data_IF_820481929778
#
_entry.id   IF_820481929778
#
_cell.length_a   1.000
_cell.length_b   1.000
_cell.length_c   1.000
_cell.angle_alpha   90.00
_cell.angle_beta   90.00
_cell.angle_gamma   90.00
#
_symmetry.space_group_name_H-M   'P 1'
#
loop_
_entity.id
_entity.type
_entity.pdbx_description
1 polymer ?
#
# COMPACT_ATOMS: atom_id res chain seq x y z
N UNK A 1 -13.12 22.14 -5.79
CA UNK A 1 -12.50 22.37 -5.07
C UNK A 1 -11.62 23.49 -4.77
N UNK A 2 -11.98 24.50 -3.85
CA UNK A 2 -10.48 25.55 -4.24
C UNK A 2 -9.52 25.46 -3.18
N UNK A 3 -8.67 25.47 -4.23
CA UNK A 3 -6.85 25.55 -3.29
C UNK A 3 -7.08 26.16 -2.26
N UNK A 4 -7.37 27.13 -2.07
CA UNK A 4 -7.89 27.91 -0.34
C UNK A 4 -8.38 27.14 0.23
N UNK A 5 -9.17 26.83 0.15
CA UNK A 5 -9.97 25.33 1.29
C UNK A 5 -9.08 24.10 1.13
N UNK A 6 -8.62 23.85 0.36
CA UNK A 6 -7.71 22.69 0.63
C UNK A 6 -6.46 22.77 1.51
N UNK A 7 -5.44 24.23 1.86
CA UNK A 7 -4.45 24.84 2.19
C UNK A 7 -4.84 24.93 3.45
N UNK A 8 -6.21 26.02 3.37
CA UNK A 8 -6.84 25.79 5.03
C UNK A 8 -6.83 24.96 5.62
N UNK A 9 -7.67 23.77 5.61
CA UNK A 9 -7.78 22.44 6.05
C UNK A 9 -6.28 21.92 6.08
N UNK A 10 -5.19 21.85 5.39
CA UNK A 10 -4.48 21.37 5.73
C UNK A 10 -3.27 21.86 6.73
N UNK A 11 -3.61 23.30 6.87
CA UNK A 11 -2.61 24.37 7.96
C UNK A 11 -3.08 24.03 9.26
N UNK A 12 -4.62 23.60 9.22
CA UNK A 12 -5.55 22.97 10.11
C UNK A 12 -4.38 21.86 11.03
N UNK A 13 -4.19 21.05 10.77
CA UNK A 13 -3.74 19.73 11.17
C UNK A 13 -1.96 19.58 11.10
N UNK A 14 -1.11 20.79 10.94
CA UNK A 14 0.48 20.65 10.67
C UNK A 14 0.85 20.93 12.06
N UNK A 15 -0.08 21.10 13.07
CA UNK A 15 0.72 20.87 14.60
C UNK A 15 0.91 19.39 14.64
N UNK A 16 -0.09 18.64 14.31
CA UNK A 16 -0.13 16.72 14.56
C UNK A 16 1.48 16.44 14.37
N UNK A 17 1.72 15.44 15.55
CA UNK A 17 2.92 15.05 15.53
C UNK A 17 3.37 14.00 14.72
N UNK A 18 4.49 13.96 14.33
CA UNK A 18 5.06 13.37 13.05
C UNK A 18 4.58 13.99 11.88
N UNK A 19 3.57 15.31 11.32
CA UNK A 19 3.02 15.41 10.51
C UNK A 19 4.47 16.21 9.54
N UNK A 20 4.69 15.82 8.39
CA UNK A 20 5.22 16.39 6.95
C UNK A 20 4.49 17.59 7.09
N UNK A 21 4.68 18.89 7.18
CA UNK A 21 4.57 19.62 7.03
C UNK A 21 3.95 20.47 5.70
N UNK A 22 5.51 20.22 4.82
CA UNK A 22 5.50 20.32 3.68
C UNK A 22 4.97 18.92 2.49
N UNK A 23 4.01 18.08 3.05
CA UNK A 23 3.40 16.91 2.10
C UNK A 23 1.81 17.46 2.50
N UNK A 24 1.43 17.64 1.36
CA UNK A 24 -0.27 18.42 1.41
C UNK A 24 -0.83 17.43 1.82
N UNK A 25 -1.78 17.87 2.78
CA UNK A 25 -2.56 17.04 3.57
C UNK A 25 -2.16 15.58 4.03
N UNK A 26 -1.02 15.38 4.87
CA UNK A 26 -0.32 14.79 5.69
C UNK A 26 -0.86 14.58 7.03
N UNK A 27 -0.78 15.90 7.88
CA UNK A 27 -1.31 15.91 9.37
C UNK A 27 -3.00 15.74 9.36
N UNK A 28 -3.65 15.59 8.16
CA UNK A 28 -5.29 15.73 7.92
C UNK A 28 -5.51 13.92 8.23
N UNK A 29 -4.37 13.18 7.13
CA UNK A 29 -4.14 12.08 7.03
C UNK A 29 -3.85 11.29 8.35
N UNK A 30 -3.00 11.84 9.13
CA UNK A 30 -2.78 11.34 10.38
C UNK A 30 -4.34 11.54 11.46
N UNK A 31 -4.52 12.16 11.67
CA UNK A 31 -5.90 12.69 12.52
C UNK A 31 -6.74 11.43 11.81
N UNK A 32 -7.44 11.74 10.68
CA UNK A 32 -8.44 11.04 9.64
C UNK A 32 -8.33 9.83 9.47
N UNK A 33 -7.73 8.99 9.27
CA UNK A 33 -6.88 8.20 8.54
C UNK A 33 -6.55 7.02 9.19
N UNK A 34 -7.03 6.38 9.80
CA UNK A 34 -6.73 5.01 10.74
C UNK A 34 -5.31 4.36 10.52
N UNK A 35 -5.25 3.63 9.00
CA UNK A 35 -4.59 2.95 8.46
C UNK A 35 -3.28 4.23 7.92
N UNK A 36 -3.55 4.99 7.50
CA UNK A 36 -2.34 5.88 7.03
C UNK A 36 -1.66 6.31 8.69
N UNK A 37 -2.16 6.65 9.84
CA UNK A 37 -1.49 6.82 10.88
C UNK A 37 -0.74 5.58 11.71
N UNK A 38 -1.48 4.46 11.60
CA UNK A 38 -0.59 3.17 11.41
C UNK A 38 0.37 3.16 11.03
N UNK A 39 0.35 3.06 9.62
CA UNK A 39 1.46 3.28 8.79
C UNK A 39 2.53 3.68 9.03
N UNK A 40 2.49 5.37 9.53
CA UNK A 40 3.40 6.26 9.86
C UNK A 40 3.59 5.95 11.22
N UNK A 41 3.03 5.92 12.40
CA UNK A 41 3.57 5.24 13.58
C UNK A 41 4.44 4.19 13.89
N UNK A 42 4.38 3.05 13.16
CA UNK A 42 5.15 1.95 12.82
C UNK A 42 5.99 1.78 12.28
N UNK A 43 6.30 2.77 11.18
CA UNK A 43 7.39 3.21 10.44
C UNK A 43 8.65 3.48 10.78
N UNK A 44 8.02 4.52 12.06
CA UNK A 44 8.89 5.90 13.03
C UNK A 44 9.50 4.90 14.23
N UNK A 45 8.59 3.91 14.52
CA UNK A 45 9.03 2.83 15.34
C UNK A 45 10.26 1.96 14.78
N UNK A 46 9.96 1.39 14.05
CA UNK A 46 10.81 0.41 12.99
C UNK A 46 12.26 1.78 12.65
N UNK A 47 12.45 3.05 13.39
CA UNK A 47 13.39 4.00 12.90
C UNK A 47 13.73 4.77 11.57
N UNK A 48 12.67 4.71 10.97
CA UNK A 48 12.75 5.21 9.76
C UNK A 48 12.30 6.54 9.86
N UNK A 49 12.74 7.64 9.05
CA UNK A 49 12.39 8.87 8.97
C UNK A 49 12.25 9.14 7.80
N UNK A 50 11.45 10.64 7.60
CA UNK A 50 11.21 11.20 6.15
C UNK A 50 12.10 12.57 5.74
N UNK A 51 12.79 12.48 4.71
CA UNK A 51 13.26 13.37 3.76
C UNK A 51 12.97 14.29 2.83
N UNK A 52 12.82 15.45 2.98
CA UNK A 52 12.90 16.46 1.74
C UNK A 52 13.94 16.33 0.64
N UNK A 53 15.43 15.93 1.39
CA UNK A 53 16.80 15.54 0.67
C UNK A 53 16.18 14.21 -0.57
N UNK A 54 15.48 14.73 -1.74
CA UNK A 54 15.39 13.58 -2.44
C UNK A 54 16.53 13.76 -3.36
N UNK A 55 17.34 12.63 -3.75
CA UNK A 55 18.24 12.31 -4.69
C UNK A 55 16.84 12.50 -6.14
N UNK A 56 18.49 13.05 -7.32
CA UNK A 56 17.95 13.04 -8.57
C UNK A 56 17.41 11.26 -8.56
N UNK A 57 17.92 10.69 -8.65
CA UNK A 57 18.02 8.99 -9.30
C UNK A 57 16.16 8.58 -8.73
N UNK A 58 15.77 8.99 -7.26
CA UNK A 58 14.08 9.15 -6.70
C UNK A 58 13.40 9.87 -7.45
N UNK A 59 14.06 11.12 -8.37
CA UNK A 59 13.36 12.11 -8.77
C UNK A 59 12.71 11.36 -10.16
N UNK A 60 13.71 10.88 -11.03
CA UNK A 60 13.68 9.88 -12.39
C UNK A 60 12.99 8.67 -12.42
N UNK A 61 13.26 7.91 -11.18
CA UNK A 61 12.85 6.46 -11.44
C UNK A 61 12.21 5.94 -9.47
N UNK A 62 11.45 6.59 -8.73
CA UNK A 62 11.50 5.78 -7.61
C UNK A 62 11.56 4.53 -7.36
N UNK A 63 10.49 3.93 -8.29
CA UNK A 63 10.57 2.17 -8.54
C UNK A 63 11.98 1.57 -8.25
N UNK A 64 13.21 2.26 -8.67
CA UNK A 64 14.37 1.91 -8.37
C UNK A 64 15.15 1.72 -7.29
N UNK A 65 14.81 2.50 -5.90
CA UNK A 65 15.07 3.11 -5.08
C UNK A 65 14.43 2.25 -3.15
N UNK A 66 13.69 1.52 -3.47
CA UNK A 66 13.21 0.95 -2.11
C UNK A 66 14.76 0.34 -1.78
N UNK A 67 16.02 -0.42 -2.14
CA UNK A 67 16.33 -0.65 -1.45
C UNK A 67 17.85 0.62 -0.77
N UNK A 68 17.47 1.43 -1.20
CA UNK A 68 18.29 2.50 -0.82
C UNK A 68 17.38 3.34 0.55
N UNK A 69 16.16 3.35 0.31
CA UNK A 69 15.15 3.84 1.48
C UNK A 69 15.36 3.08 2.39
N UNK A 70 15.65 1.70 2.45
CA UNK A 70 15.54 0.35 3.56
C UNK A 70 17.11 0.73 3.88
N UNK A 71 18.35 0.39 3.07
CA UNK A 71 19.30 0.95 4.28
C UNK A 71 19.60 2.43 5.01
N UNK A 72 19.03 3.48 4.23
CA UNK A 72 19.06 4.44 4.84
C UNK A 72 18.13 4.66 5.94
N UNK A 73 17.41 3.73 6.04
CA UNK A 73 15.97 4.24 6.31
C UNK A 73 15.45 5.37 6.41
N UNK A 74 14.92 5.98 5.25
CA UNK A 74 14.44 7.59 4.83
C UNK A 74 14.12 7.28 4.01
N UNK A 75 12.89 7.53 4.09
CA UNK A 75 11.51 7.52 3.17
C UNK A 75 11.41 9.33 2.55
N UNK A 76 11.63 9.48 1.31
CA UNK A 76 11.56 10.94 0.31
C UNK A 76 10.18 11.37 0.75
N UNK A 77 10.14 12.71 0.74
CA UNK A 77 9.17 13.23 0.18
C UNK A 77 9.72 14.77 -0.58
N UNK A 78 8.45 15.49 -1.31
CA UNK A 78 8.87 16.74 -2.02
C UNK A 78 8.11 17.44 -1.38
N UNK A 79 8.36 18.82 -1.46
CA UNK A 79 7.47 20.30 -1.08
C UNK A 79 6.71 20.48 -2.20
N UNK A 80 5.51 20.11 -1.89
CA UNK A 80 4.18 19.99 -2.63
C UNK A 80 3.05 21.16 -2.33
N UNK A 81 3.81 22.00 -1.02
CA UNK A 81 2.58 23.22 -0.25
C UNK A 81 3.35 24.04 -0.58
N UNK A 82 4.29 24.62 -0.05
CA UNK A 82 4.91 26.00 -1.02
C UNK A 82 4.78 26.15 -2.28
N UNK A 83 4.58 25.39 -3.18
CA UNK A 83 4.45 26.00 -4.71
C UNK A 83 3.19 26.23 -4.92
N UNK A 84 2.24 25.40 -4.19
CA UNK A 84 0.90 25.88 -4.02
C UNK A 84 0.18 26.66 -3.29
N UNK A 85 0.90 27.36 -2.51
CA UNK A 85 0.69 28.84 -1.43
C UNK A 85 0.87 29.74 -2.09
N UNK A 86 2.00 29.57 -2.96
CA UNK A 86 2.15 30.60 -3.71
C UNK A 86 1.90 30.44 -5.02
N UNK A 87 1.24 29.57 -5.80
CA UNK A 87 0.01 29.59 -6.64
C UNK A 87 -1.10 30.17 -6.36
N UNK A 88 -1.54 30.22 -4.96
CA UNK A 88 -3.00 30.53 -4.79
C UNK A 88 -2.74 31.98 -4.59
N UNK A 89 -1.45 32.35 -4.09
CA UNK A 89 -1.60 33.72 -3.48
C UNK A 89 -1.61 34.47 -4.71
N UNK A 90 -0.64 34.08 -6.11
CA UNK A 90 -0.34 34.79 -6.60
C UNK A 90 -1.41 34.69 -8.22
N UNK A 91 -2.24 34.02 -7.93
CA UNK A 91 -3.85 33.86 -8.28
C UNK A 91 -5.16 34.48 -7.69
N UNK A 92 -4.86 35.04 -6.10
CA UNK A 92 -5.75 35.77 -5.30
C UNK A 92 -6.76 34.69 -5.52
N UNK A 93 -6.73 33.45 -5.41
CA UNK A 93 -7.43 32.17 -4.68
C UNK A 93 -8.37 31.87 -5.78
N UNK A 94 -8.65 32.33 -7.21
CA UNK A 94 -8.96 32.02 -7.96
C UNK A 94 -9.28 31.05 -8.48
N UNK A 95 -8.54 29.73 -8.43
CA UNK A 95 -8.11 28.70 -9.13
C UNK A 95 -8.84 27.49 -8.07
N UNK A 96 -8.98 26.65 -8.59
CA UNK A 96 -9.88 25.07 -7.91
C UNK A 96 -8.80 24.30 -7.96
N UNK A 97 -8.72 23.14 -7.42
CA UNK A 97 -8.04 22.08 -7.19
C UNK A 97 -7.92 21.36 -8.88
N UNK A 98 -9.06 21.15 -9.53
CA UNK A 98 -8.73 20.37 -10.88
C UNK A 98 -7.94 21.09 -12.35
N UNK A 99 -7.28 22.27 -11.83
CA UNK A 99 -6.15 23.12 -12.35
C UNK A 99 -5.13 23.17 -12.07
N UNK A 100 -4.70 22.53 -11.34
CA UNK A 100 -3.36 22.16 -10.56
C UNK A 100 -2.87 20.66 -10.40
N UNK A 101 -4.02 19.76 -9.92
CA UNK A 101 -3.89 18.34 -9.50
C UNK A 101 -2.85 17.15 -10.56
N UNK A 102 -3.13 17.87 -12.02
CA UNK A 102 -1.90 16.56 -12.58
C UNK A 102 -1.05 17.55 -12.49
N UNK A 103 -0.26 18.55 -12.40
CA UNK A 103 0.99 19.27 -12.42
C UNK A 103 1.43 19.15 -10.90
N UNK A 104 0.95 18.76 -10.25
CA UNK A 104 1.48 18.69 -8.80
C UNK A 104 1.90 17.61 -7.95
N UNK A 105 3.06 17.35 -7.91
CA UNK A 105 4.09 16.23 -7.66
C UNK A 105 3.28 15.58 -6.38
N UNK A 106 2.58 14.45 -6.35
CA UNK A 106 2.42 13.26 -5.15
C UNK A 106 3.71 13.34 -4.62
N UNK A 107 3.11 12.42 -3.24
CA UNK A 107 4.28 11.68 -2.23
C UNK A 107 4.24 10.59 -1.80
N UNK A 108 4.67 9.76 -2.23
CA UNK A 108 3.88 8.03 -2.04
C UNK A 108 4.18 7.83 -0.63
N UNK A 109 4.71 8.55 0.86
CA UNK A 109 5.07 8.23 1.73
C UNK A 109 4.72 6.82 2.35
N UNK A 110 3.13 6.71 2.25
CA UNK A 110 2.58 5.91 2.78
C UNK A 110 2.75 4.24 2.27
N UNK A 111 3.04 4.36 0.84
CA UNK A 111 3.28 3.31 -0.11
C UNK A 111 4.79 2.88 0.42
N UNK A 112 5.56 3.93 0.32
CA UNK A 112 7.29 3.62 0.70
C UNK A 112 6.82 2.79 2.20
N UNK A 113 6.20 3.91 3.13
CA UNK A 113 6.18 3.23 4.22
C UNK A 113 5.91 1.53 4.49
N UNK A 114 4.82 1.12 3.88
CA UNK A 114 4.45 0.00 3.77
C UNK A 114 5.42 -1.05 3.28
N UNK A 115 6.04 -0.50 2.57
CA UNK A 115 7.11 -1.67 2.10
C UNK A 115 8.85 -1.61 3.39
N UNK A 116 8.91 -0.51 3.63
CA UNK A 116 9.72 -0.39 5.02
C UNK A 116 9.07 -1.01 6.41
N UNK A 117 7.68 -1.04 6.57
CA UNK A 117 7.49 -2.00 7.61
C UNK A 117 7.47 -3.39 6.91
N UNK A 118 6.92 -3.93 6.03
CA UNK A 118 6.73 -5.36 5.99
C UNK A 118 7.99 -5.98 5.20
N UNK A 119 9.35 -5.44 4.94
CA UNK A 119 10.95 -5.52 4.58
C UNK A 119 11.01 -5.97 6.40
N UNK A 120 10.74 -5.08 6.97
CA UNK A 120 11.58 -4.73 8.22
C UNK A 120 11.50 -6.28 9.36
N UNK A 121 9.82 -6.24 9.20
CA UNK A 121 8.83 -7.25 9.67
C UNK A 121 9.02 -8.88 8.98
N UNK A 122 9.82 -9.07 8.07
CA UNK A 122 10.01 -9.85 7.35
C UNK A 122 11.46 -10.83 7.88
N UNK A 123 10.93 -12.59 8.04
CA UNK A 123 12.39 -13.08 8.59
C UNK A 123 13.00 -13.23 7.60
N UNK A 124 13.82 -12.89 7.61
CA UNK A 124 15.04 -13.53 6.18
C UNK A 124 15.53 -14.63 6.02
N UNK A 125 15.54 -15.77 5.28
CA UNK A 125 16.51 -17.06 5.09
C UNK A 125 17.86 -16.56 5.68
N UNK A 126 18.22 -17.93 6.09
CA UNK A 126 19.66 -18.17 6.62
C UNK A 126 20.20 -19.10 5.42
N UNK A 127 19.57 -19.04 4.14
CA UNK A 127 20.49 -20.58 3.77
C UNK A 127 20.05 -20.62 1.58
N UNK A 128 21.12 -20.53 1.07
CA UNK A 128 21.59 -20.74 -0.29
C UNK A 128 20.56 -21.32 -1.39
N UNK A 129 19.54 -22.27 -0.74
CA UNK A 129 18.92 -22.98 -1.70
C UNK A 129 17.88 -22.14 -2.70
N UNK A 130 17.12 -23.76 -3.95
CA UNK A 130 16.20 -23.09 -5.00
C UNK A 130 14.93 -22.77 -3.57
N UNK A 131 14.74 -23.25 -2.74
CA UNK A 131 13.40 -22.85 -1.94
C UNK A 131 13.78 -21.46 -1.11
N UNK A 132 14.77 -20.92 -1.20
CA UNK A 132 15.38 -19.91 -0.83
C UNK A 132 14.73 -18.72 -1.64
N UNK A 133 14.91 -18.78 -2.92
CA UNK A 133 14.74 -17.75 -4.50
C UNK A 133 13.07 -18.11 -4.11
N UNK A 134 12.58 -18.95 -3.86
CA UNK A 134 11.10 -19.01 -3.74
C UNK A 134 10.13 -18.06 -2.36
N UNK A 135 11.12 -18.12 -1.81
CA UNK A 135 10.71 -17.60 -0.72
C UNK A 135 10.90 -16.45 -0.73
N UNK A 136 12.47 -16.06 -0.84
CA UNK A 136 12.61 -14.34 -1.37
C UNK A 136 11.52 -13.58 -2.33
N UNK A 137 11.05 -14.34 -3.62
CA UNK A 137 10.13 -14.09 -4.39
C UNK A 137 9.08 -13.90 -3.75
N UNK A 138 8.30 -14.98 -3.15
CA UNK A 138 6.82 -15.01 -1.83
C UNK A 138 7.24 -13.32 -1.04
N UNK A 139 8.22 -13.39 -0.65
CA UNK A 139 8.33 -12.12 0.30
C UNK A 139 8.12 -10.43 -0.26
N UNK A 140 9.58 -10.43 -1.24
CA UNK A 140 9.03 -9.30 -2.28
C UNK A 140 7.27 -9.36 -2.84
N UNK A 141 6.64 -10.26 -3.17
CA UNK A 141 5.71 -9.57 -3.72
C UNK A 141 4.36 -9.54 -2.12
N UNK A 142 5.02 -9.86 -1.22
CA UNK A 142 3.68 -9.95 0.00
C UNK A 142 4.21 -8.59 0.13
N UNK A 143 5.58 -7.79 0.21
CA UNK A 143 5.93 -6.10 0.59
C UNK A 143 4.92 -5.19 -0.50
N UNK A 144 5.02 -5.85 -1.54
CA UNK A 144 4.11 -4.89 -2.71
C UNK A 144 2.12 -5.09 -2.00
N UNK A 145 1.62 -6.46 -2.16
CA UNK A 145 0.51 -6.84 -2.04
C UNK A 145 -0.13 -5.99 -0.19
N UNK A 146 0.75 -6.14 0.43
CA UNK A 146 0.88 -5.59 1.82
C UNK A 146 0.65 -3.24 1.54
N UNK A 147 1.50 -3.21 0.61
CA UNK A 147 1.56 -1.66 0.57
C UNK A 147 -0.34 -1.35 -0.31
N UNK A 148 -0.64 -2.51 -1.29
CA UNK A 148 -2.44 -2.07 -1.84
C UNK A 148 -3.01 -2.54 -0.91
N UNK A 149 -2.54 -3.51 0.10
CA UNK A 149 -4.05 -3.95 0.85
C UNK A 149 -4.00 -2.54 1.81
N UNK A 150 -2.99 -1.96 2.51
CA UNK A 150 -2.77 -0.46 3.32
C UNK A 150 -4.09 0.42 2.66
N UNK A 151 -3.34 0.60 1.08
CA UNK A 151 -4.08 1.73 0.29
C UNK A 151 -5.55 1.36 -0.04
N UNK A 152 -5.99 0.22 -0.16
CA UNK A 152 -7.36 -0.34 -0.36
C UNK A 152 -8.28 0.19 1.07
N UNK A 153 -7.50 -0.51 1.97
CA UNK A 153 -8.26 0.17 3.40
C UNK A 153 -8.13 1.30 3.80
N UNK A 154 -7.41 2.05 3.31
CA UNK A 154 -7.20 3.39 3.90
C UNK A 154 -8.24 4.19 2.48
N UNK A 155 -8.47 4.21 1.92
CA UNK A 155 -10.11 4.56 0.64
C UNK A 155 -11.04 3.93 1.39
N UNK A 156 -11.07 3.12 2.22
CA UNK A 156 -12.84 2.91 2.56
C UNK A 156 -12.63 3.70 3.87
N UNK A 157 -11.85 4.46 4.59
CA UNK A 157 -12.19 5.89 5.51
C UNK A 157 -12.33 7.15 4.61
N UNK A 158 -12.10 7.11 3.44
CA UNK A 158 -11.89 8.65 2.99
C UNK A 158 -13.35 9.15 2.56
N UNK A 159 -14.01 9.54 2.98
CA UNK A 159 -15.54 9.35 2.73
C UNK A 159 -15.46 10.54 1.81
N UNK A 160 -15.00 11.64 2.37
CA UNK A 160 -15.31 13.19 2.12
C UNK A 160 -14.03 13.72 0.58
N UNK A 161 -14.81 14.14 0.16
CA UNK A 161 -13.76 14.92 -1.02
C UNK A 161 -12.33 15.53 -0.86
N UNK A 162 -12.03 16.35 0.26
CA UNK A 162 -10.91 16.52 1.10
C UNK A 162 -10.25 15.68 1.08
N UNK A 163 -10.64 14.05 2.19
CA UNK A 163 -10.39 13.22 2.66
C UNK A 163 -9.61 12.30 1.04
N UNK A 164 -10.15 11.69 0.37
CA UNK A 164 -10.02 11.33 -0.75
C UNK A 164 -8.46 12.60 -1.78
N UNK A 165 -8.98 13.93 -1.62
CA UNK A 165 -7.97 14.73 -2.37
C UNK A 165 -6.25 14.30 -1.78
N UNK A 166 -6.74 14.88 -0.29
CA UNK A 166 -5.04 14.47 0.55
C UNK A 166 -4.59 12.95 0.25
N UNK A 167 -5.50 11.81 0.33
CA UNK A 167 -4.84 10.28 0.02
C UNK A 167 -4.67 10.25 -1.00
N UNK A 168 -5.20 10.77 -2.15
CA UNK A 168 -4.39 10.98 -3.92
C UNK A 168 -3.43 11.43 -3.85
N UNK A 169 -3.28 12.56 -2.96
CA UNK A 169 -1.54 13.60 -2.58
C UNK A 169 0.06 12.37 -1.97
N UNK A 170 -1.13 11.73 -0.75
CA UNK A 170 -0.16 10.88 -0.41
C UNK A 170 0.23 9.07 -0.36
N UNK A 171 -0.85 8.97 -1.74
CA UNK A 171 -0.47 7.21 -2.00
C UNK A 171 -1.02 7.16 -3.79
N UNK A 172 -0.55 5.78 -3.75
CA UNK A 172 -0.79 5.51 -5.03
C UNK A 172 -1.87 5.06 -5.22
N UNK A 173 -2.83 5.90 -5.63
CA UNK A 173 -4.25 5.67 -5.53
C UNK A 173 -5.11 4.75 -6.77
N UNK A 174 -5.86 3.59 -6.93
CA UNK A 174 -6.62 3.28 -7.20
C UNK A 174 -8.08 3.59 -7.01
N UNK A 175 -8.85 4.20 -8.25
CA UNK A 175 -10.17 4.85 -7.84
C UNK A 175 -11.49 3.82 -7.47
N UNK A 176 -11.50 3.65 -6.23
CA UNK A 176 -12.72 2.54 -5.60
C UNK A 176 -14.20 3.49 -5.26
N UNK A 177 -14.97 3.05 -6.25
CA UNK A 177 -16.09 3.67 -6.14
C UNK A 177 -16.85 3.23 -5.17
N UNK A 178 -17.53 2.23 -5.03
CA UNK A 178 -18.39 1.67 -4.37
C UNK A 178 -17.66 0.55 -2.82
N UNK A 179 -17.61 2.07 -1.70
CA UNK A 179 -16.63 1.12 -0.35
C UNK A 179 -18.17 0.16 0.81
N UNK A 180 -19.13 0.08 -0.02
CA UNK A 180 -20.21 -0.28 0.59
C UNK A 180 -19.95 -2.05 1.33
N UNK A 181 -19.34 -2.95 0.19
CA UNK A 181 -19.11 -4.27 0.05
C UNK A 181 -17.85 -4.39 0.94
N UNK A 182 -16.30 -3.69 0.81
CA UNK A 182 -15.97 -3.61 2.23
C UNK A 182 -15.97 -3.01 3.25
N UNK A 183 -16.82 -1.97 3.79
CA UNK A 183 -17.31 -1.48 5.10
C UNK A 183 -18.40 -2.95 5.60
N UNK A 184 -19.00 -3.35 4.71
CA UNK A 184 -20.22 -4.93 5.17
C UNK A 184 -19.31 -5.72 5.58
N UNK A 185 -18.32 -6.18 4.85
CA UNK A 185 -17.47 -7.46 4.96
C UNK A 185 -16.27 -7.42 6.36
N UNK A 186 -16.12 -6.02 6.49
CA UNK A 186 -15.11 -5.59 7.47
C UNK A 186 -16.37 -5.77 9.09
N UNK A 187 -17.61 -5.18 8.91
CA UNK A 187 -18.71 -5.22 10.15
C UNK A 187 -18.82 -6.64 10.20
N UNK A 188 -18.87 -7.42 9.20
CA UNK A 188 -19.23 -9.23 9.67
C UNK A 188 -18.27 -9.77 9.68
N UNK A 189 -17.44 -10.13 9.58
CA UNK A 189 -15.82 -10.71 9.80
C UNK A 189 -14.66 -10.14 10.34
N UNK A 190 -15.05 -8.59 10.55
CA UNK A 190 -13.70 -8.45 11.47
C UNK A 190 -12.90 -7.64 10.27
N UNK A 191 -12.09 -6.31 11.06
CA UNK A 191 -11.44 -5.76 9.94
C UNK A 191 -9.82 -6.64 9.49
N UNK A 192 -9.62 -7.20 10.84
CA UNK A 192 -8.10 -8.35 10.38
C UNK A 192 -8.17 -9.63 10.19
N UNK A 193 -9.33 -10.69 9.93
CA UNK A 193 -9.23 -11.78 9.00
C UNK A 193 -9.79 -11.49 7.45
N UNK A 194 -10.10 -10.06 7.43
CA UNK A 194 -10.72 -9.56 6.00
C UNK A 194 -9.59 -8.45 5.76
N UNK A 195 -8.57 -7.99 6.12
CA UNK A 195 -7.42 -7.51 5.86
C UNK A 195 -6.45 -8.46 5.61
N UNK A 196 -6.01 -10.37 6.49
CA UNK A 196 -5.43 -11.17 5.33
C UNK A 196 -5.76 -11.58 4.31
N UNK A 197 -7.45 -11.48 4.01
CA UNK A 197 -7.95 -11.97 2.96
C UNK A 197 -7.32 -11.33 1.84
N UNK A 198 -7.51 -10.07 2.04
CA UNK A 198 -7.31 -8.73 0.63
C UNK A 198 -5.91 -8.91 0.42
N UNK A 199 -5.07 -9.07 1.60
CA UNK A 199 -3.26 -9.30 1.04
C UNK A 199 -3.15 -10.43 0.32
N UNK A 200 -3.90 -11.66 0.67
CA UNK A 200 -3.76 -13.00 -0.01
C UNK A 200 -4.53 -12.52 -0.98
N UNK A 201 -5.41 -11.97 -1.47
CA UNK A 201 -6.27 -11.64 -3.36
C UNK A 201 -4.87 -10.82 -3.89
N UNK A 202 -4.74 -9.73 -3.53
CA UNK A 202 -3.50 -8.88 -4.29
C UNK A 202 -1.89 -9.64 -4.23
N UNK A 203 -2.02 -10.87 -3.09
CA UNK A 203 -0.41 -11.65 -3.29
C UNK A 203 -0.76 -12.74 -4.67
N UNK A 204 -2.37 -12.81 -4.95
CA UNK A 204 -2.61 -13.91 -6.02
C UNK A 204 -2.32 -12.89 -7.36
N UNK A 205 -2.59 -11.84 -7.02
CA UNK A 205 -2.42 -10.79 -8.46
C UNK A 205 -1.41 -10.49 -8.76
N UNK A 206 -0.73 -10.26 -8.02
CA UNK A 206 1.11 -10.10 -8.14
C UNK A 206 1.53 -11.20 -8.64
N UNK A 207 1.40 -12.20 -8.24
CA UNK A 207 1.91 -13.85 -8.84
C UNK A 207 1.38 -13.91 -10.14
N UNK A 208 0.66 -12.72 -11.16
CA UNK A 208 0.06 -12.80 -12.20
C UNK A 208 -1.01 -13.77 -12.65
N UNK A 209 -1.39 -13.98 -11.45
CA UNK A 209 -3.19 -14.56 -11.65
C UNK A 209 -3.79 -13.83 -12.55
N UNK A 210 -4.96 -13.90 -13.16
CA UNK A 210 -6.00 -13.46 -13.78
C UNK A 210 -7.11 -13.55 -12.70
N UNK A 211 -7.13 -14.45 -12.07
CA UNK A 211 -8.45 -15.30 -11.07
C UNK A 211 -8.42 -15.90 -10.45
N UNK A 212 -8.93 -16.18 -9.01
CA UNK A 212 -9.21 -16.87 -8.06
C UNK A 212 -9.40 -17.87 -8.33
N UNK A 213 -9.19 -19.08 -8.30
CA UNK A 213 -9.87 -20.38 -7.91
C UNK A 213 -10.67 -20.80 -6.90
N UNK A 214 -11.81 -21.30 -6.98
CA UNK A 214 -12.42 -22.00 -6.00
C UNK A 214 -11.67 -22.90 -4.99
N UNK A 215 -10.67 -23.60 -5.38
CA UNK A 215 -10.03 -24.18 -4.36
C UNK A 215 -8.92 -23.14 -3.55
N UNK A 216 -8.54 -22.35 -4.61
CA UNK A 216 -7.43 -21.24 -3.92
C UNK A 216 -8.38 -20.74 -2.97
N UNK A 217 -9.61 -20.04 -3.13
CA UNK A 217 -10.12 -19.42 -2.01
C UNK A 217 -10.65 -20.28 -0.93
N UNK A 218 -10.80 -21.29 -0.95
CA UNK A 218 -10.45 -22.12 0.40
C UNK A 218 -9.82 -22.29 0.94
N UNK A 219 -8.49 -21.82 0.34
CA UNK A 219 -6.92 -22.22 1.12
C UNK A 219 -6.70 -20.45 1.86
N UNK A 220 -7.65 -19.56 0.85
CA UNK A 220 -7.06 -18.12 1.50
C UNK A 220 -8.17 -18.23 2.84
N UNK A 221 -9.77 -18.29 2.87
CA UNK A 221 -10.41 -18.50 3.54
C UNK A 221 -9.75 -19.26 5.15
N UNK A 222 -8.75 -20.67 4.92
CA UNK A 222 -8.46 -21.18 6.05
C UNK A 222 -7.35 -20.40 6.39
N UNK A 223 -6.19 -19.93 5.63
CA UNK A 223 -5.19 -18.99 6.32
C UNK A 223 -5.71 -17.52 6.32
N UNK A 224 -6.62 -16.74 6.41
CA UNK A 224 -7.13 -15.55 6.94
C UNK A 224 -8.31 -15.71 7.66
N UNK A 225 -8.65 -17.35 8.41
CA UNK A 225 -9.26 -17.79 9.49
C UNK A 225 -11.17 -16.94 9.35
N UNK A 226 -11.30 -17.07 7.65
CA UNK A 226 -12.53 -17.04 7.83
C UNK A 226 -13.15 -18.14 7.45
N UNK A 227 -14.64 -18.34 7.76
CA UNK A 227 -15.39 -19.20 7.60
C UNK A 227 -17.37 -18.77 6.98
N UNK A 228 -17.05 -18.39 5.17
CA UNK A 228 -17.93 -17.88 4.78
C UNK A 228 -19.10 -18.51 4.31
N UNK A 229 -20.27 -18.48 4.47
CA UNK A 229 -21.46 -18.39 4.29
C UNK A 229 -21.68 -18.58 2.56
N UNK A 230 -22.42 -19.28 2.16
CA UNK A 230 -23.06 -19.28 0.19
C UNK A 230 -22.72 -17.80 0.34
N UNK A 231 -23.53 -17.02 0.65
CA UNK A 231 -23.97 -15.54 0.44
C UNK A 231 -22.24 -14.77 0.82
N UNK A 232 -21.49 -14.79 1.87
CA UNK A 232 -20.29 -14.64 2.28
C UNK A 232 -19.35 -14.48 0.69
N UNK A 233 -19.36 -16.19 0.51
CA UNK A 233 -18.51 -16.40 -0.76
C UNK A 233 -18.64 -15.54 -1.82
N UNK A 234 -19.69 -15.29 -2.18
CA UNK A 234 -20.43 -14.40 -3.04
C UNK A 234 -20.04 -12.90 -3.14
N UNK A 235 -19.76 -12.17 -1.69
CA UNK A 235 -19.62 -11.18 -1.49
C UNK A 235 -18.19 -11.61 -1.62
N UNK A 236 -17.80 -11.77 -0.93
CA UNK A 236 -16.15 -11.86 -0.79
C UNK A 236 -14.92 -12.30 -2.38
N UNK A 237 -15.95 -12.67 -2.84
CA UNK A 237 -15.60 -12.97 -4.35
C UNK A 237 -15.85 -11.45 -5.21
N UNK A 238 -16.73 -11.19 -5.03
CA UNK A 238 -16.71 -9.30 -5.21
C UNK A 238 -15.81 -8.61 -5.38
N UNK A 239 -15.79 -8.69 -3.67
CA UNK A 239 -14.38 -7.97 -3.45
C UNK A 239 -13.32 -7.94 -3.78
N UNK A 240 -12.60 -9.29 -3.73
CA UNK A 240 -11.61 -9.85 -4.34
C UNK A 240 -10.85 -9.37 -5.26
N UNK A 241 -12.12 -8.93 -6.55
CA UNK A 241 -11.76 -8.44 -8.21
C UNK A 241 -11.10 -6.99 -7.68
N UNK A 242 -11.17 -6.35 -6.31
CA UNK A 242 -10.53 -5.20 -6.75
C UNK A 242 -9.02 -5.25 -6.78
N UNK A 243 -8.50 -6.41 -5.99
CA UNK A 243 -7.12 -6.59 -6.30
C UNK A 243 -6.45 -6.78 -7.67
N UNK A 244 -7.59 -7.30 -8.65
CA UNK A 244 -7.43 -7.54 -10.14
C UNK A 244 -7.31 -6.44 -11.40
N UNK A 245 -7.85 -5.24 -10.40
CA UNK A 245 -8.15 -3.89 -11.16
C UNK A 245 -6.91 -3.01 -11.49
N UNK A 246 -5.67 -3.52 -11.11
CA UNK A 246 -4.51 -3.12 -11.63
C UNK A 246 -4.05 -3.34 -13.01
N UNK A 247 -3.84 -3.12 -13.78
CA UNK A 247 -3.49 -2.89 -15.42
C UNK A 247 -2.13 -4.13 -15.42
N UNK A 248 -2.68 -5.49 -15.95
CA UNK A 248 -1.71 -6.43 -16.36
C UNK A 248 -0.60 -6.23 -16.38
N UNK A 249 -0.36 -5.43 -17.90
CA UNK A 249 1.04 -5.25 -17.92
C UNK A 249 2.23 -4.32 -17.22
N UNK A 250 1.23 -3.30 -16.63
CA UNK A 250 1.79 -2.93 -15.31
C UNK A 250 2.60 -3.82 -14.40
N UNK A 251 1.61 -4.43 -13.67
CA UNK A 251 2.08 -5.59 -12.81
C UNK A 251 3.18 -6.41 -13.43
N UNK A 252 3.01 -6.99 -14.68
CA UNK A 252 4.50 -7.70 -15.32
C UNK A 252 5.71 -6.88 -14.93
N UNK A 253 5.37 -5.46 -16.07
CA UNK A 253 6.24 -4.84 -15.88
C UNK A 253 7.37 -4.67 -14.53
N UNK A 254 6.34 -4.14 -13.51
CA UNK A 254 7.01 -3.79 -12.49
C UNK A 254 7.46 -4.76 -11.60
N UNK A 255 6.86 -6.35 -11.68
CA UNK A 255 7.39 -7.46 -10.90
C UNK A 255 8.55 -7.86 -11.50
N UNK A 256 8.92 -8.00 -13.00
CA UNK A 256 10.03 -8.51 -13.78
C UNK A 256 11.49 -7.38 -13.53
N UNK A 257 10.57 -6.33 -13.70
CA UNK A 257 11.97 -4.81 -12.61
C UNK A 257 12.43 -5.46 -11.48
N UNK A 258 11.47 -5.68 -10.48
CA UNK A 258 11.90 -5.37 -8.97
C UNK A 258 12.53 -7.03 -9.19
N UNK A 259 12.38 -8.61 -9.77
CA UNK A 259 13.04 -9.20 -9.79
C UNK A 259 14.61 -9.34 -10.09
N UNK A 260 14.56 -8.54 -11.45
CA UNK A 260 16.11 -7.85 -11.65
C UNK A 260 16.63 -7.50 -10.71
N UNK A 261 16.23 -6.46 -10.28
CA UNK A 261 16.89 -5.26 -9.24
C UNK A 261 17.47 -6.00 -8.50
N UNK A 262 16.62 -7.37 -7.76
CA UNK A 262 17.51 -8.33 -6.86
C UNK A 262 17.59 -9.56 -7.00
N UNK A 263 18.28 -9.38 -8.46
CA UNK A 263 19.22 -10.45 -8.84
C UNK A 263 18.50 -11.34 -9.43
N UNK A 264 17.44 -11.89 -9.11
CA UNK A 264 16.43 -12.54 -10.11
C UNK A 264 16.67 -12.63 -11.54
N UNK A 265 16.90 -13.09 -11.90
CA UNK A 265 17.53 -13.16 -13.55
C UNK A 265 16.68 -14.10 -14.53
N UNK A 266 16.16 -14.60 -14.32
CA UNK A 266 15.20 -15.38 -15.04
C UNK A 266 13.58 -15.19 -15.22
N UNK A 267 12.89 -15.00 -16.64
CA UNK A 267 11.67 -14.46 -17.08
C UNK A 267 10.87 -14.55 -15.76
N UNK A 268 9.95 -13.53 -15.22
CA UNK A 268 8.91 -13.80 -14.41
C UNK A 268 7.79 -14.69 -14.87
N UNK A 269 7.54 -15.16 -15.77
CA UNK A 269 6.86 -16.30 -15.83
C UNK A 269 7.40 -17.91 -14.95
N UNK A 270 8.90 -17.64 -15.58
CA UNK A 270 9.38 -18.85 -14.97
C UNK A 270 9.53 -18.72 -13.03
N UNK A 271 9.72 -17.29 -12.70
CA UNK A 271 10.45 -16.95 -11.65
C UNK A 271 8.97 -17.54 -10.71
N UNK A 272 7.86 -16.91 -11.10
CA UNK A 272 6.51 -16.97 -10.71
C UNK A 272 5.29 -18.44 -10.35
N UNK A 273 6.27 -19.13 -11.36
CA UNK A 273 5.67 -20.92 -12.30
C UNK A 273 5.89 -21.74 -10.85
N UNK A 274 5.72 -21.32 -9.61
CA UNK A 274 5.53 -22.32 -8.52
C UNK A 274 3.96 -22.07 -7.43
N UNK A 275 3.41 -22.96 -7.03
CA UNK A 275 2.53 -23.11 -5.71
C UNK A 275 2.45 -22.47 -4.87
N UNK A 276 3.12 -20.73 -4.56
CA UNK A 276 3.84 -19.89 -3.55
C UNK A 276 2.25 -19.86 -2.52
N UNK A 277 1.16 -20.51 -2.49
CA UNK A 277 0.05 -20.63 -1.47
C UNK A 277 0.42 -21.89 -0.48
N UNK A 278 0.98 -23.15 -1.17
CA UNK A 278 1.96 -23.89 -0.68
C UNK A 278 2.66 -23.74 0.41
N UNK A 279 3.54 -22.92 -0.71
CA UNK A 279 4.57 -22.75 0.17
C UNK A 279 4.20 -21.69 1.27
N UNK A 280 3.21 -21.22 1.40
CA UNK A 280 2.98 -20.42 2.64
C UNK A 280 2.46 -21.13 3.89
N UNK A 281 1.67 -22.07 3.25
CA UNK A 281 1.18 -22.93 4.43
C UNK A 281 2.27 -24.22 4.72
N UNK A 282 2.65 -23.93 4.22
CA UNK A 282 4.10 -25.15 4.97
C UNK A 282 5.15 -24.11 5.71
N UNK A 283 5.45 -23.08 5.13
CA UNK A 283 6.55 -22.52 5.79
C UNK A 283 6.67 -21.35 6.48
N UNK A 284 6.62 -21.98 7.90
CA UNK A 284 6.14 -21.13 8.99
C UNK A 284 6.34 -19.54 8.84
N UNK A 285 7.69 -19.02 8.70
CA UNK A 285 8.29 -17.74 8.28
C UNK A 285 6.88 -16.69 7.59
N UNK A 286 6.81 -17.52 6.46
CA UNK A 286 6.30 -16.33 5.63
C UNK A 286 4.79 -16.55 6.20
N UNK A 287 4.13 -17.71 6.46
CA UNK A 287 2.79 -17.41 7.46
C UNK A 287 2.76 -16.08 8.71
N UNK A 288 4.15 -16.49 9.26
CA UNK A 288 4.01 -15.53 10.55
C UNK A 288 3.72 -13.85 10.16
N UNK A 289 4.66 -14.05 9.00
CA UNK A 289 4.89 -12.00 8.12
C UNK A 289 3.53 -11.98 8.20
N UNK A 290 2.67 -12.59 7.33
CA UNK A 290 1.60 -12.17 7.01
C UNK A 290 0.38 -11.93 8.07
N UNK A 291 0.72 -12.57 8.95
CA UNK A 291 -0.06 -13.00 10.28
C UNK A 291 0.34 -11.44 10.75
N UNK A 292 1.67 -10.95 11.27
CA UNK A 292 1.93 -10.03 11.62
C UNK A 292 1.71 -8.67 10.68
N UNK A 293 1.79 -8.99 9.20
CA UNK A 293 1.08 -7.36 8.84
C UNK A 293 0.00 -7.27 8.68
N UNK A 294 -1.21 -8.61 9.19
CA UNK A 294 -2.70 -8.60 9.33
C UNK A 294 -2.49 -7.76 10.54
N UNK A 295 -2.08 -8.12 11.62
CA UNK A 295 -2.32 -7.74 13.19
C UNK A 295 -2.12 -6.03 13.21
N UNK A 296 -1.68 -5.28 12.19
CA UNK A 296 -0.72 -4.24 12.73
C UNK A 296 -2.07 -3.37 12.06
N UNK A 297 -2.62 -3.39 11.17
CA UNK A 297 -4.33 -3.13 11.19
C UNK A 297 -5.27 -3.24 11.56
N UNK A 298 -5.67 -4.58 11.68
CA UNK A 298 -6.59 -5.29 12.04
C UNK A 298 -7.12 -4.81 13.83
N UNK A 299 -6.15 -4.87 14.54
CA UNK A 299 -6.54 -4.69 16.02
C UNK A 299 -7.05 -2.86 16.34
N UNK A 300 -7.05 -2.06 15.30
CA UNK A 300 -7.11 -0.50 15.66
C UNK A 300 -8.25 -0.01 14.72
N UNK A 301 -9.10 -0.98 14.11
CA UNK A 301 -10.27 -0.57 12.77
C UNK A 301 -11.61 -0.60 13.15
#
# INVERSE_FOLDING_TARGET
MKISSLLAQHSEYTKEVSCLSNSLGDGYLLQHNPVFRQIRLKTLELGFTYSTNVSSAYQAFPMGQLEEILVKKSIPYVDNVTPLEELNARTSSQLDWDHVVDNLRPNYVFHESCHAIARSLATRPISSSIDEAKIQITQMLIEESFANTCEFFAIAEAHEVIHRTFLEMNSYFTVFEDRTHLKKAIQKHGARPLFHFMLLCYLHSNFLNEQIGENDFKRFYSLSHLEPDKSDHKALKVLSENAFALNPRFRYTTTEMYLHLNGIHTTVTQALGFDYIKLIETHEGLKQNLQQLSHLIGDNY
#
